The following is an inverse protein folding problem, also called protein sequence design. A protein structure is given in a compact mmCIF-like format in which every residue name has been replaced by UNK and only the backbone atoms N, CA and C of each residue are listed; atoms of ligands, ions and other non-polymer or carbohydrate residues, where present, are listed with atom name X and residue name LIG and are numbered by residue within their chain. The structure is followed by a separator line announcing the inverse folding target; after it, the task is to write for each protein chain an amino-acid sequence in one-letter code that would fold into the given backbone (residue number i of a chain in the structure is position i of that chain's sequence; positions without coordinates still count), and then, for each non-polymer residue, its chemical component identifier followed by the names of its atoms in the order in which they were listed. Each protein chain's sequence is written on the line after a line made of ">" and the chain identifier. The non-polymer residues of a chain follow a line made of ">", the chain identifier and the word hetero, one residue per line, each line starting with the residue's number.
data_IF_164987382881
#
_entry.id   IF_164987382881
#
_cell.length_a   1.000
_cell.length_b   1.000
_cell.length_c   1.000
_cell.angle_alpha   90.00
_cell.angle_beta   90.00
_cell.angle_gamma   90.00
#
_symmetry.space_group_name_H-M   'P 1'
#
loop_
_entity.id
_entity.type
_entity.pdbx_description
1 polymer ?
#
# COMPACT_ATOMS: atom_id res chain seq x y z
N UNK A 1 -9.82 56.11 -18.33
CA UNK A 1 -8.37 55.34 -18.59
C UNK A 1 -8.10 55.02 -17.04
N UNK A 2 -7.65 55.57 -15.90
CA UNK A 2 -7.03 55.77 -14.60
C UNK A 2 -7.73 54.28 -13.69
N UNK A 3 -8.86 54.37 -13.99
CA UNK A 3 -10.01 53.46 -13.57
C UNK A 3 -10.02 52.31 -13.40
N UNK A 4 -9.73 51.68 -14.78
CA UNK A 4 -10.00 50.52 -15.50
C UNK A 4 -8.46 49.89 -15.79
N UNK A 5 -7.07 50.80 -15.20
CA UNK A 5 -6.32 50.29 -14.79
C UNK A 5 -5.87 49.37 -13.51
N UNK A 6 -6.55 50.36 -12.49
CA UNK A 6 -6.83 49.86 -10.91
C UNK A 6 -7.79 48.89 -10.98
N UNK A 7 -8.49 48.43 -11.65
CA UNK A 7 -9.24 47.40 -12.16
C UNK A 7 -8.73 46.03 -12.45
N UNK A 8 -8.14 46.18 -13.19
CA UNK A 8 -6.92 45.26 -13.97
C UNK A 8 -6.60 44.61 -13.19
N UNK A 9 -5.31 45.90 -12.08
CA UNK A 9 -4.31 45.26 -10.99
C UNK A 9 -5.20 44.57 -10.05
N UNK A 10 -6.24 44.73 -9.33
CA UNK A 10 -6.96 44.35 -8.28
C UNK A 10 -7.75 43.08 -8.67
N UNK A 11 -7.76 43.01 -10.13
CA UNK A 11 -7.96 41.53 -10.16
C UNK A 11 -6.57 40.53 -10.36
N UNK A 12 -5.65 40.99 -11.34
CA UNK A 12 -4.61 40.43 -11.22
C UNK A 12 -4.11 39.80 -9.69
N UNK A 13 -4.06 41.06 -9.29
CA UNK A 13 -3.56 40.46 -7.55
C UNK A 13 -4.40 39.90 -6.96
N UNK A 14 -5.50 39.63 -7.08
CA UNK A 14 -6.89 38.90 -6.45
C UNK A 14 -6.24 37.54 -7.06
N UNK A 15 -6.41 37.32 -8.42
CA UNK A 15 -5.46 35.73 -8.82
C UNK A 15 -4.59 35.21 -8.35
N UNK A 16 -3.45 36.09 -8.00
CA UNK A 16 -2.06 35.34 -7.80
C UNK A 16 -2.21 35.49 -5.63
N UNK A 17 -3.36 36.11 -5.31
CA UNK A 17 -3.39 35.28 -3.59
C UNK A 17 -4.13 34.11 -3.52
N UNK A 18 -4.74 33.28 -4.76
CA UNK A 18 -5.61 32.37 -4.93
C UNK A 18 -4.58 30.99 -5.29
N UNK A 19 -2.58 31.20 -4.81
CA UNK A 19 -1.79 29.94 -4.60
C UNK A 19 -2.21 29.67 -2.92
N UNK A 20 -3.34 28.76 -3.20
CA UNK A 20 -3.70 28.07 -1.87
C UNK A 20 -2.63 26.63 -2.52
N UNK A 21 -1.42 26.48 -1.28
CA UNK A 21 -0.87 25.80 -1.54
C UNK A 21 -1.21 24.24 -1.62
N UNK A 22 -1.49 23.69 -2.69
CA UNK A 22 -2.06 22.24 -2.39
C UNK A 22 -0.77 21.60 -1.85
N UNK A 23 -0.51 21.62 -0.48
CA UNK A 23 0.13 20.51 0.03
C UNK A 23 -0.16 19.18 0.12
N UNK A 24 0.64 17.77 -0.73
CA UNK A 24 0.46 16.72 -0.48
C UNK A 24 1.65 15.95 0.70
N UNK A 25 2.19 16.83 1.31
CA UNK A 25 2.81 16.27 2.04
C UNK A 25 2.76 17.07 3.50
N UNK A 26 3.05 16.37 4.74
CA UNK A 26 2.82 16.55 5.82
C UNK A 26 4.24 17.52 6.13
N UNK A 27 5.32 17.69 5.64
CA UNK A 27 5.98 18.33 6.04
C UNK A 27 6.26 19.52 4.24
N UNK A 28 7.01 20.22 4.70
CA UNK A 28 7.34 21.59 3.58
C UNK A 28 8.04 20.64 2.22
N UNK A 29 7.38 20.60 1.01
CA UNK A 29 8.38 19.82 -0.23
C UNK A 29 9.59 20.09 -0.42
N UNK A 30 10.14 21.40 -0.37
CA UNK A 30 11.51 21.48 -0.83
C UNK A 30 12.55 20.81 0.84
N UNK A 31 11.60 20.71 1.79
CA UNK A 31 12.06 19.48 3.34
C UNK A 31 11.89 18.38 2.52
N UNK A 32 10.77 17.80 2.26
CA UNK A 32 10.63 16.73 1.55
C UNK A 32 11.98 16.34 0.61
N UNK A 33 12.09 17.22 -0.52
CA UNK A 33 12.86 16.38 -1.58
C UNK A 33 14.12 16.43 -0.77
N UNK A 34 15.00 17.51 -0.16
CA UNK A 34 16.03 17.00 1.02
C UNK A 34 16.15 15.97 1.51
N UNK A 35 15.28 15.64 2.23
CA UNK A 35 15.42 14.21 3.55
C UNK A 35 15.23 13.08 2.39
N UNK A 36 14.28 13.01 1.57
CA UNK A 36 14.57 11.92 0.71
C UNK A 36 15.32 11.77 -0.65
N UNK A 37 16.30 11.19 -0.44
CA UNK A 37 16.63 10.92 -2.30
C UNK A 37 16.58 9.62 -2.32
N UNK A 38 16.68 8.22 -1.52
CA UNK A 38 16.64 6.81 -1.17
C UNK A 38 15.77 6.03 -0.76
N UNK A 39 14.56 6.39 -1.40
CA UNK A 39 13.52 5.91 -0.93
C UNK A 39 13.27 4.04 -1.05
N UNK A 40 13.13 3.20 0.03
CA UNK A 40 12.50 2.33 0.08
C UNK A 40 10.94 2.47 -0.17
N UNK A 41 10.92 0.65 -0.84
CA UNK A 41 9.53 0.74 -0.75
C UNK A 41 8.96 -0.80 -0.12
N UNK A 42 8.43 -1.06 0.70
CA UNK A 42 8.39 -2.19 1.30
C UNK A 42 6.93 -3.14 0.46
N UNK A 43 7.43 -4.21 0.75
CA UNK A 43 6.05 -5.19 -0.09
C UNK A 43 4.73 -4.60 0.77
N UNK A 44 4.17 -4.77 -0.38
CA UNK A 44 2.52 -4.56 -0.10
C UNK A 44 1.55 -5.13 0.82
N UNK A 45 1.53 -4.43 2.07
CA UNK A 45 0.75 -5.60 3.20
C UNK A 45 -0.86 -6.03 3.31
N UNK A 46 -1.10 -6.85 3.17
CA UNK A 46 -2.62 -7.00 3.75
C UNK A 46 -2.84 -6.91 5.10
N UNK A 47 -3.96 -6.06 6.01
CA UNK A 47 -4.28 -6.83 6.58
C UNK A 47 -5.01 -7.72 7.47
N UNK A 48 -4.74 -9.06 8.07
CA UNK A 48 -5.98 -9.66 8.17
C UNK A 48 -7.03 -9.47 9.19
N UNK A 49 -6.36 -8.66 10.09
CA UNK A 49 -7.23 -8.41 11.36
C UNK A 49 -8.11 -7.54 11.08
N UNK A 50 -8.12 -6.21 10.20
CA UNK A 50 -8.91 -5.62 9.67
C UNK A 50 -10.86 -5.90 9.47
N UNK A 51 -11.46 -5.00 9.53
CA UNK A 51 -12.71 -5.47 8.84
C UNK A 51 -13.37 -5.69 7.97
N UNK A 52 -12.65 -6.88 7.49
CA UNK A 52 -12.83 -7.98 6.41
C UNK A 52 -13.79 -8.76 6.87
N UNK A 53 -15.11 -8.69 6.60
CA UNK A 53 -16.32 -9.46 6.63
C UNK A 53 -16.78 -10.47 5.82
N UNK A 54 -16.31 -11.16 4.72
CA UNK A 54 -16.42 -11.83 3.67
C UNK A 54 -16.40 -13.59 4.42
N UNK A 55 -17.30 -14.48 3.97
CA UNK A 55 -17.46 -15.31 4.97
C UNK A 55 -16.12 -16.46 4.59
N UNK A 56 -15.28 -16.21 3.29
CA UNK A 56 -14.48 -16.68 3.03
C UNK A 56 -12.93 -15.99 3.03
N UNK A 57 -12.97 -15.37 4.53
CA UNK A 57 -11.70 -14.29 4.57
C UNK A 57 -9.90 -14.71 4.61
N UNK A 58 -9.80 -16.21 4.59
CA UNK A 58 -8.87 -16.95 4.83
C UNK A 58 -8.26 -16.72 3.10
N UNK A 59 -8.83 -17.37 2.28
CA UNK A 59 -9.41 -17.44 0.54
C UNK A 59 -9.31 -16.16 0.42
N UNK A 60 -9.99 -15.07 0.73
CA UNK A 60 -9.40 -13.76 0.40
C UNK A 60 -8.37 -13.31 0.60
N UNK A 61 -7.81 -13.04 2.08
CA UNK A 61 -6.33 -12.73 1.80
C UNK A 61 -5.26 -13.08 1.10
N UNK A 62 -5.26 -14.88 1.21
CA UNK A 62 -4.44 -15.72 0.53
C UNK A 62 -4.44 -14.72 -1.51
N UNK A 63 -5.37 -14.71 -2.05
CA UNK A 63 -5.85 -14.14 -3.27
C UNK A 63 -5.02 -12.50 -3.77
N UNK A 64 -5.46 -11.21 -2.36
CA UNK A 64 -5.01 -10.49 -2.25
C UNK A 64 -3.25 -10.50 -2.05
N UNK A 65 -2.94 -11.22 -1.19
CA UNK A 65 -1.45 -11.37 -1.00
C UNK A 65 -1.05 -11.46 -1.93
N UNK A 66 -1.45 -12.68 -2.96
CA UNK A 66 -0.58 -12.93 -3.64
C UNK A 66 -0.50 -11.79 -5.02
N UNK A 67 -1.76 -11.05 -5.21
CA UNK A 67 -1.63 -10.36 -6.29
C UNK A 67 -1.13 -9.10 -6.16
N UNK A 68 -0.55 -8.74 -4.79
CA UNK A 68 0.08 -7.85 -3.94
C UNK A 68 1.49 -7.83 -4.32
N UNK A 69 1.89 -9.10 -3.99
CA UNK A 69 3.56 -9.37 -4.65
C UNK A 69 3.58 -9.53 -6.34
N UNK A 70 2.69 -9.85 -7.33
CA UNK A 70 2.85 -9.57 -8.60
C UNK A 70 2.83 -8.15 -9.04
N UNK A 71 2.09 -6.91 -8.59
CA UNK A 71 2.02 -5.77 -8.67
C UNK A 71 3.02 -4.85 -8.26
N UNK A 72 3.95 -5.35 -6.81
CA UNK A 72 4.74 -4.62 -6.13
C UNK A 72 5.54 -3.67 -7.53
N UNK A 73 6.15 -4.43 -8.61
CA UNK A 73 7.31 -3.96 -9.04
C UNK A 73 6.47 -3.32 -9.88
N UNK A 74 5.32 -2.12 -9.72
CA UNK A 74 4.93 -1.59 -10.74
C UNK A 74 5.00 -0.25 -10.12
N UNK A 75 4.52 -0.48 -8.97
CA UNK A 75 4.70 0.84 -8.01
C UNK A 75 5.77 1.37 -7.70
N UNK A 76 7.00 0.12 -8.15
CA UNK A 76 8.19 0.61 -8.14
C UNK A 76 8.87 1.36 -9.25
N UNK A 77 8.01 0.49 -10.12
CA UNK A 77 8.55 1.30 -11.93
C UNK A 77 7.48 2.95 -12.23
N UNK A 78 6.64 3.04 -11.70
CA UNK A 78 5.73 4.10 -11.38
C UNK A 78 6.53 5.47 -10.60
N UNK A 79 6.98 5.13 -9.76
CA UNK A 79 7.49 6.30 -8.32
C UNK A 79 8.94 6.58 -9.06
N UNK A 80 10.06 5.35 -9.92
CA UNK A 80 11.48 5.94 -10.56
C UNK A 80 11.10 6.64 -11.59
N UNK A 81 9.67 6.71 -12.36
CA UNK A 81 8.90 7.37 -13.30
C UNK A 81 8.90 9.19 -13.30
N UNK A 82 8.96 8.42 -11.96
CA UNK A 82 8.16 10.52 -11.01
C UNK A 82 10.04 11.23 -11.58
N UNK A 83 11.17 10.59 -11.13
CA UNK A 83 12.55 11.11 -11.16
C UNK A 83 12.67 11.91 -9.97
N UNK A 84 11.71 11.65 -8.75
CA UNK A 84 11.75 12.46 -7.69
C UNK A 84 12.77 12.15 -6.82
N UNK A 85 13.21 10.87 -6.54
CA UNK A 85 14.01 10.56 -5.89
C UNK A 85 15.04 9.94 -6.82
N UNK A 86 16.56 9.91 -6.09
CA UNK A 86 18.03 9.58 -6.28
C UNK A 86 17.53 7.81 -6.85
N UNK A 87 17.12 6.95 -5.99
CA UNK A 87 17.01 6.13 -5.69
C UNK A 87 15.72 5.53 -5.03
N UNK A 88 15.06 4.39 -6.23
CA UNK A 88 13.86 3.77 -5.65
C UNK A 88 14.05 2.09 -5.35
N UNK A 89 14.09 1.61 -4.62
CA UNK A 89 13.83 0.03 -4.26
C UNK A 89 12.67 -0.73 -3.80
N UNK A 90 12.15 -1.63 -3.99
CA UNK A 90 11.20 -2.70 -3.53
C UNK A 90 12.36 -3.53 -2.37
N UNK A 91 12.17 -3.42 -0.97
CA UNK A 91 12.74 -4.39 -0.25
C UNK A 91 12.39 -6.45 -0.51
N UNK A 92 13.23 -6.83 -0.14
CA UNK A 92 13.49 -8.54 -0.86
C UNK A 92 12.62 -9.10 -0.08
N UNK A 93 12.27 -8.63 0.86
CA UNK A 93 12.18 -9.24 2.67
C UNK A 93 10.38 -9.90 2.54
N UNK A 94 10.24 -10.61 3.24
CA UNK A 94 8.63 -11.08 3.53
C UNK A 94 7.63 -10.14 3.96
N UNK A 95 6.61 -9.90 3.37
CA UNK A 95 5.35 -8.85 3.26
C UNK A 95 5.11 -8.80 5.63
N UNK A 96 4.42 -10.12 5.43
CA UNK A 96 4.21 -10.58 7.00
C UNK A 96 5.23 -10.42 7.88
N UNK A 97 6.47 -10.93 7.53
CA UNK A 97 7.30 -11.06 8.49
C UNK A 97 7.81 -9.21 8.81
N UNK A 98 7.69 -8.41 7.79
CA UNK A 98 8.52 -6.93 8.10
C UNK A 98 7.12 -6.24 8.88
N UNK A 99 5.59 -6.38 8.13
CA UNK A 99 4.56 -5.89 8.68
C UNK A 99 4.34 -6.11 10.19
N UNK A 100 4.17 -7.47 10.90
CA UNK A 100 4.46 -7.91 11.95
C UNK A 100 5.27 -7.39 12.83
N UNK A 101 6.66 -7.04 12.70
CA UNK A 101 8.01 -6.17 13.23
C UNK A 101 7.65 -4.86 13.22
N UNK A 102 7.71 -3.95 12.36
CA UNK A 102 7.25 -2.89 12.86
C UNK A 102 5.80 -2.20 13.04
N UNK A 103 4.83 -3.15 12.41
CA UNK A 103 3.67 -2.74 12.69
C UNK A 103 3.00 -2.45 14.55
N UNK A 104 2.47 -1.34 15.05
CA UNK A 104 2.17 -0.88 16.28
C UNK A 104 0.82 -0.63 17.15
N UNK A 105 0.18 -0.05 15.73
CA UNK A 105 -1.26 -0.44 16.50
C UNK A 105 -1.56 0.27 14.46
N UNK A 106 -3.56 0.18 14.47
CA UNK A 106 -4.19 0.52 13.56
C UNK A 106 -5.51 1.59 14.18
N UNK A 107 -5.95 2.76 13.57
CA UNK A 107 -6.62 3.84 14.04
C UNK A 107 -7.43 3.40 13.02
N UNK A 108 -9.24 3.67 13.17
CA UNK A 108 -10.10 3.65 12.13
C UNK A 108 -10.18 5.42 12.15
N UNK A 109 -10.12 6.07 11.49
CA UNK A 109 -10.60 7.40 11.23
C UNK A 109 -11.41 7.75 9.80
N UNK A 110 -12.32 8.84 10.25
CA UNK A 110 -13.20 9.77 9.44
C UNK A 110 -12.99 11.18 9.22
N UNK A 111 -12.55 11.27 7.90
CA UNK A 111 -11.72 12.69 8.11
C UNK A 111 -12.28 13.19 6.84
N UNK A 112 -13.55 13.97 7.02
CA UNK A 112 -14.29 15.32 5.95
C UNK A 112 -14.73 14.11 5.14
N UNK A 113 -15.64 12.85 5.67
CA UNK A 113 -16.44 12.10 5.08
C UNK A 113 -15.87 10.80 4.61
N UNK A 114 -14.87 10.79 4.22
CA UNK A 114 -13.76 9.60 4.13
C UNK A 114 -13.36 8.98 5.33
N UNK A 115 -13.75 7.57 5.51
CA UNK A 115 -13.30 6.54 6.59
C UNK A 115 -12.29 5.75 5.32
N UNK A 116 -11.13 5.74 6.14
CA UNK A 116 -10.54 4.60 6.43
C UNK A 116 -9.36 4.34 7.36
N UNK A 117 -8.19 3.21 7.67
CA UNK A 117 -7.35 3.04 8.27
C UNK A 117 -6.43 3.78 8.52
N UNK A 118 -5.74 4.16 9.89
CA UNK A 118 -4.31 4.51 9.41
C UNK A 118 -3.63 3.72 10.50
N UNK A 119 -2.24 3.43 10.11
CA UNK A 119 -0.83 2.57 10.94
C UNK A 119 -0.59 3.52 11.56
N UNK A 120 -0.21 2.99 12.73
CA UNK A 120 1.18 3.29 12.79
C UNK A 120 2.03 2.62 13.07
N UNK A 121 3.51 2.70 13.27
CA UNK A 121 4.69 2.00 13.21
C UNK A 121 5.86 1.66 14.49
N UNK A 122 6.42 0.88 14.86
CA UNK A 122 7.44 1.00 16.07
C UNK A 122 8.71 1.68 15.24
N UNK A 123 8.93 3.02 15.99
CA UNK A 123 10.18 3.71 15.62
C UNK A 123 11.33 2.90 15.67
N UNK A 124 11.93 2.35 16.90
CA UNK A 124 13.35 1.28 16.46
C UNK A 124 13.25 0.74 15.98
N UNK A 125 12.23 0.11 15.28
CA UNK A 125 12.50 -1.33 14.47
C UNK A 125 12.30 -0.63 12.86
N UNK A 126 11.24 0.43 12.33
CA UNK A 126 11.75 0.83 11.45
C UNK A 126 12.90 1.75 11.41
N UNK A 127 13.87 2.05 12.09
CA UNK A 127 15.11 2.92 12.04
C UNK A 127 16.34 1.40 11.82
N UNK A 128 15.88 0.45 12.70
CA UNK A 128 17.01 -0.71 12.43
C UNK A 128 16.31 -1.26 10.55
N UNK A 129 15.68 -1.43 10.43
CA UNK A 129 14.96 -1.63 8.93
C UNK A 129 15.62 -1.08 8.22
N UNK A 130 15.40 0.45 8.36
CA UNK A 130 15.92 1.40 7.50
C UNK A 130 17.63 1.53 7.15
N UNK A 131 18.44 1.34 8.36
CA UNK A 131 19.51 1.50 8.46
C UNK A 131 20.00 0.06 7.86
N UNK A 132 19.48 -1.26 7.91
CA UNK A 132 20.39 -1.98 7.39
C UNK A 132 20.09 -2.03 5.63
N UNK A 133 18.96 -1.40 5.45
CA UNK A 133 18.95 -0.99 3.77
C UNK A 133 19.21 0.31 2.81
N UNK A 134 20.41 1.23 4.24
CA UNK A 134 20.79 2.14 3.41
C UNK A 134 19.73 3.00 3.01
N UNK A 135 18.12 3.30 3.60
CA UNK A 135 17.34 4.10 3.24
C UNK A 135 17.27 5.47 3.72
N UNK A 136 16.92 6.61 3.35
CA UNK A 136 16.11 8.19 3.70
C UNK A 136 15.13 7.65 4.06
N UNK A 137 14.24 7.40 3.55
CA UNK A 137 12.47 7.12 3.47
C UNK A 137 12.39 5.82 3.34
N UNK A 138 10.69 5.06 3.73
CA UNK A 138 10.37 3.52 3.61
C UNK A 138 8.96 3.89 3.30
N UNK A 139 8.37 3.83 1.55
CA UNK A 139 7.19 3.83 1.88
C UNK A 139 6.75 1.92 2.07
N UNK A 140 5.47 2.42 2.96
CA UNK A 140 4.37 1.44 3.43
C UNK A 140 3.15 1.71 2.80
N UNK A 141 2.74 0.57 1.60
CA UNK A 141 1.26 0.43 1.54
C UNK A 141 0.79 -0.61 2.34
N UNK A 142 -0.22 -0.82 2.89
CA UNK A 142 -1.66 -1.47 3.06
C UNK A 142 -2.60 -1.67 2.75
N UNK A 143 -3.27 -3.04 2.40
CA UNK A 143 -4.60 -2.81 2.07
C UNK A 143 -5.14 -3.89 3.38
N UNK A 144 -6.32 -3.23 3.37
CA UNK A 144 -7.19 -3.38 4.74
C UNK A 144 -8.74 -3.38 4.30
N UNK A 145 -9.40 -4.19 5.46
CA UNK A 145 -11.10 -4.14 5.28
C UNK A 145 -11.83 -2.99 5.98
N UNK A 146 -12.60 -2.66 4.99
CA UNK A 146 -13.23 -1.16 5.51
C UNK A 146 -14.85 -1.71 5.57
N UNK A 147 -15.68 -1.30 6.31
CA UNK A 147 -17.14 -1.56 6.28
C UNK A 147 -17.74 0.21 6.51
N UNK A 148 -18.32 0.68 5.35
CA UNK A 148 -18.97 2.07 5.14
C UNK A 148 -19.64 2.14 4.64
N UNK A 149 -20.56 3.46 4.78
CA UNK A 149 -22.23 3.58 4.30
C UNK A 149 -21.90 4.33 2.93
N UNK A 150 -22.52 3.78 2.08
CA UNK A 150 -22.14 4.09 1.00
C UNK A 150 -23.52 3.90 -0.26
N UNK A 151 -23.94 4.54 -1.32
CA UNK A 151 -24.88 4.66 -2.15
C UNK A 151 -24.73 3.93 -3.27
N UNK A 152 -25.32 2.49 -3.88
CA UNK A 152 -25.07 2.35 -4.89
C UNK A 152 -26.06 1.84 -6.01
N UNK A 153 -25.73 2.01 -7.30
CA UNK A 153 -26.49 2.59 -8.35
C UNK A 153 -27.02 1.29 -8.66
N UNK A 154 -28.03 0.94 -9.72
CA UNK A 154 -28.50 0.06 -10.45
C UNK A 154 -28.12 0.34 -11.97
N UNK A 155 -27.06 -0.99 -12.38
CA UNK A 155 -27.20 -0.39 -13.96
C UNK A 155 -27.46 0.42 -14.76
N UNK A 156 -29.13 0.37 -14.53
CA UNK A 156 -29.88 0.82 -15.38
C UNK A 156 -29.55 2.49 -14.62
N UNK A 157 -29.24 3.43 -13.65
CA UNK A 157 -29.28 4.39 -12.74
C UNK A 157 -30.59 4.69 -12.19
N UNK A 158 -31.87 3.63 -12.37
CA UNK A 158 -33.03 4.39 -11.80
C UNK A 158 -33.28 4.06 -11.04
N UNK A 159 -32.30 2.93 -10.21
CA UNK A 159 -32.94 2.66 -8.52
C UNK A 159 -31.55 2.25 -7.90
N UNK A 160 -31.09 2.96 -6.39
CA UNK A 160 -30.33 2.76 -5.55
C UNK A 160 -30.43 2.05 -4.48
N UNK A 161 -29.04 1.28 -3.66
CA UNK A 161 -29.24 0.59 -2.35
C UNK A 161 -28.54 1.36 -1.90
N UNK A 162 -28.85 2.35 -0.50
CA UNK A 162 -27.78 2.35 0.20
C UNK A 162 -28.05 1.60 1.57
N UNK A 163 -26.43 1.24 1.87
CA UNK A 163 -26.18 0.78 3.28
C UNK A 163 -24.88 -0.19 3.47
N UNK A 164 -24.67 -0.59 4.36
CA UNK A 164 -23.42 -0.87 4.98
C UNK A 164 -22.60 -1.69 3.86
N UNK A 165 -21.59 -1.35 2.79
CA UNK A 165 -20.59 -2.55 2.19
C UNK A 165 -19.72 -2.87 2.88
N UNK A 166 -19.06 -3.67 2.88
CA UNK A 166 -17.78 -4.13 2.90
C UNK A 166 -16.41 -3.71 1.55
N UNK A 167 -15.47 -3.64 2.11
CA UNK A 167 -14.44 -2.88 0.74
C UNK A 167 -13.04 -3.30 1.62
N UNK A 168 -12.24 -3.76 0.38
CA UNK A 168 -11.19 -3.51 0.38
C UNK A 168 -10.67 -1.97 0.28
N UNK A 169 -9.61 -1.46 1.12
CA UNK A 169 -8.93 0.13 1.02
C UNK A 169 -7.55 -0.52 0.70
N UNK A 170 -6.86 0.41 -0.09
CA UNK A 170 -5.54 0.76 -0.05
C UNK A 170 -4.81 1.99 0.40
N UNK A 171 -4.27 2.00 1.68
CA UNK A 171 -3.49 2.83 2.32
C UNK A 171 -2.18 2.86 1.77
N UNK A 172 -1.54 4.58 2.14
CA UNK A 172 0.16 4.67 2.38
C UNK A 172 0.59 5.34 2.90
N UNK A 173 1.92 5.18 3.26
CA UNK A 173 2.88 6.18 3.98
C UNK A 173 4.30 6.28 3.63
N UNK A 174 4.70 7.47 3.66
CA UNK A 174 6.23 7.35 3.69
C UNK A 174 6.61 7.69 4.79
N UNK A 175 7.59 7.13 5.84
CA UNK A 175 8.06 7.37 7.00
C UNK A 175 9.72 7.52 6.73
N UNK A 176 10.11 8.42 7.97
CA UNK A 176 11.56 9.02 8.50
C UNK A 176 11.97 7.68 9.11
N UNK A 177 13.08 7.83 9.57
CA UNK A 177 13.65 6.50 10.53
C UNK A 177 13.52 6.89 11.94
N UNK A 178 12.64 7.95 12.03
CA UNK A 178 12.26 8.19 13.83
C UNK A 178 10.73 8.16 13.37
N UNK A 179 10.39 7.48 12.74
CA UNK A 179 8.73 6.94 12.19
C UNK A 179 7.60 8.67 12.24
N UNK A 180 8.74 9.62 11.69
CA UNK A 180 7.21 10.78 11.53
C UNK A 180 7.22 10.31 9.60
N UNK A 181 6.14 10.31 9.62
CA UNK A 181 4.84 10.49 8.24
C UNK A 181 5.46 11.55 7.51
N UNK A 182 6.19 11.41 6.69
CA UNK A 182 6.24 12.37 5.80
C UNK A 182 5.58 12.82 4.74
N UNK A 183 4.37 11.64 4.30
CA UNK A 183 3.73 11.57 3.26
C UNK A 183 2.56 10.36 3.55
N UNK A 184 1.54 10.71 3.31
CA UNK A 184 0.26 10.02 3.65
C UNK A 184 -1.03 9.73 2.55
N UNK A 185 -1.50 8.82 1.76
CA UNK A 185 -2.40 8.48 1.20
C UNK A 185 -3.72 8.33 2.01
N UNK A 186 -5.04 8.17 1.67
CA UNK A 186 -5.39 9.14 1.46
C UNK A 186 -4.45 10.54 2.33
N UNK A 187 -4.63 11.28 2.28
CA UNK A 187 -4.37 12.88 2.40
C UNK A 187 -5.76 14.06 2.58
N UNK A 188 -5.75 14.51 3.67
CA UNK A 188 -7.06 15.21 4.05
C UNK A 188 -7.08 16.82 4.10
N UNK A 189 -5.62 17.20 3.89
CA UNK A 189 -5.44 18.66 3.46
C UNK A 189 -5.58 18.86 2.12
N UNK A 190 -6.21 18.34 1.06
CA UNK A 190 -7.12 19.26 0.12
C UNK A 190 -8.63 19.26 -0.05
N UNK A 191 -9.19 20.19 -1.02
CA UNK A 191 -10.22 20.63 -0.95
C UNK A 191 -11.22 19.89 -1.71
N UNK A 192 -10.60 18.48 -2.48
CA UNK A 192 -11.16 17.79 -3.14
C UNK A 192 -10.85 16.16 -2.76
N UNK A 193 -11.50 15.57 -2.17
CA UNK A 193 -11.46 14.52 -1.38
C UNK A 193 -12.12 13.47 -2.25
N UNK A 194 -10.79 12.41 -2.86
CA UNK A 194 -11.28 11.37 -3.55
C UNK A 194 -11.00 10.04 -3.31
N UNK A 195 -11.13 9.22 -2.28
CA UNK A 195 -10.27 8.17 -1.85
C UNK A 195 -11.26 6.83 -2.35
N UNK A 196 -10.99 6.47 -3.44
CA UNK A 196 -11.77 5.62 -4.13
C UNK A 196 -11.49 4.08 -3.47
N UNK A 197 -12.48 3.22 -2.74
CA UNK A 197 -12.58 1.99 -2.42
C UNK A 197 -11.39 1.01 -3.15
N UNK A 198 -10.33 0.29 -2.96
CA UNK A 198 -9.59 -0.18 -3.52
C UNK A 198 -10.42 -1.44 -4.80
N UNK A 199 -11.40 -2.42 -3.57
CA UNK A 199 -12.19 -3.38 -4.17
C UNK A 199 -13.32 -3.57 -3.76
N UNK A 200 -14.16 -3.57 -3.96
CA UNK A 200 -15.53 -3.75 -3.43
C UNK A 200 -15.95 -5.06 -2.62
N UNK A 201 -16.05 -5.43 -2.06
CA UNK A 201 -16.35 -7.29 -1.45
C UNK A 201 -17.80 -7.45 -1.39
N UNK A 202 -19.09 -7.02 -1.15
CA UNK A 202 -20.16 -7.09 -1.42
C UNK A 202 -20.68 -5.73 -2.84
N UNK A 203 -22.36 -6.72 -3.28
CA UNK A 203 -22.88 -6.09 -4.27
C UNK A 203 -24.20 -6.15 -4.11
N UNK A 204 -25.45 -4.89 -4.10
CA UNK A 204 -26.58 -4.44 -3.98
C UNK A 204 -26.76 -6.11 -5.21
N UNK A 205 -27.86 -7.03 -4.82
CA UNK A 205 -28.14 -7.83 -6.01
C UNK A 205 -29.29 -7.17 -6.94
N UNK A 206 -29.84 -6.00 -7.01
CA UNK A 206 -31.11 -5.87 -7.59
C UNK A 206 -31.68 -6.57 -8.91
N UNK A 207 -31.12 -7.18 -9.32
CA UNK A 207 -31.49 -8.43 -10.69
C UNK A 207 -32.17 -9.33 -9.88
N UNK A 208 -31.77 -10.35 -8.95
CA UNK A 208 -32.45 -11.05 -8.26
C UNK A 208 -33.95 -10.38 -7.36
N UNK A 209 -34.08 -9.16 -7.36
CA UNK A 209 -35.11 -8.92 -6.57
C UNK A 209 -35.99 -8.61 -7.45
N UNK A 210 -35.47 -7.68 -8.73
CA UNK A 210 -36.36 -7.48 -10.14
C UNK A 210 -36.83 -8.58 -10.42
N UNK A 211 -36.31 -9.69 -10.53
CA UNK A 211 -36.78 -11.29 -10.95
C UNK A 211 -37.81 -11.72 -9.97
N UNK A 212 -38.07 -11.71 -8.62
CA UNK A 212 -38.83 -11.92 -7.96
C UNK A 212 -39.76 -11.41 -7.61
N UNK A 213 -39.98 -10.01 -8.21
CA UNK A 213 -41.16 -8.41 -7.98
C UNK A 213 -41.06 -9.10 -6.38
N UNK A 214 -39.65 -8.55 -5.43
CA UNK A 214 -39.29 -7.86 -4.81
C UNK A 214 -38.67 -6.19 -4.61
N UNK A 215 -39.68 -5.85 -3.70
CA UNK A 215 -39.01 -4.35 -3.08
C UNK A 215 -37.88 -4.36 -2.42
N UNK A 216 -37.48 -5.64 -1.63
CA UNK A 216 -36.12 -5.68 -1.16
C UNK A 216 -34.98 -6.22 -2.13
N UNK A 217 -33.69 -5.53 -2.38
CA UNK A 217 -32.83 -5.90 -2.49
C UNK A 217 -31.97 -5.61 -1.44
N UNK A 218 -31.27 -7.36 -1.44
CA UNK A 218 -30.57 -8.29 -0.55
C UNK A 218 -28.61 -7.61 -0.80
N UNK A 219 -27.87 -7.54 -0.15
CA UNK A 219 -26.47 -7.35 -0.13
C UNK A 219 -25.79 -8.56 0.08
N UNK A 220 -24.74 -8.84 -1.00
CA UNK A 220 -24.42 -10.02 -0.86
C UNK A 220 -22.69 -9.80 -1.50
N UNK A 221 -22.28 -11.28 -0.79
CA UNK A 221 -20.74 -11.35 -1.12
C UNK A 221 -20.47 -11.54 -2.21
N UNK A 222 -19.58 -10.84 -3.30
CA UNK A 222 -18.96 -11.62 -4.24
C UNK A 222 -18.22 -12.93 -4.01
N UNK A 223 -18.15 -13.71 -4.68
CA UNK A 223 -17.44 -15.16 -4.42
C UNK A 223 -15.96 -15.01 -4.67
N UNK A 224 -15.32 -15.63 -4.00
CA UNK A 224 -14.05 -15.73 -4.07
C UNK A 224 -13.02 -16.07 -5.67
N UNK A 225 -14.10 -16.81 -6.57
CA UNK A 225 -13.74 -16.36 -7.84
C UNK A 225 -13.88 -15.55 -8.48
N UNK A 226 -14.81 -14.76 -8.55
CA UNK A 226 -15.08 -13.26 -8.42
C UNK A 226 -14.28 -12.88 -8.27
N UNK A 227 -13.64 -12.25 -7.06
CA UNK A 227 -12.65 -11.41 -6.47
C UNK A 227 -11.59 -11.78 -7.24
N UNK A 228 -11.32 -13.13 -7.50
CA UNK A 228 -9.77 -13.57 -8.09
C UNK A 228 -9.80 -12.62 -9.62
N UNK A 229 -10.88 -13.43 -10.17
CA UNK A 229 -11.05 -13.00 -11.44
C UNK A 229 -11.09 -10.98 -11.89
N UNK A 230 -11.62 -10.53 -10.79
CA UNK A 230 -11.05 -8.24 -10.78
C UNK A 230 -10.11 -8.45 -10.54
N UNK A 231 -9.36 -8.98 -9.32
CA UNK A 231 -8.08 -8.35 -9.15
C UNK A 231 -6.93 -8.97 -10.07
N UNK A 232 -7.47 -10.19 -11.00
CA UNK A 232 -6.67 -10.67 -11.66
C UNK A 232 -6.70 -10.00 -13.23
N UNK A 233 -7.95 -8.92 -13.53
CA UNK A 233 -8.05 -8.34 -14.83
C UNK A 233 -6.96 -7.09 -14.94
N UNK A 234 -6.36 -7.18 -15.99
CA UNK A 234 -4.87 -6.76 -16.38
C UNK A 234 -5.11 -5.59 -17.53
N UNK A 235 -4.27 -4.63 -17.32
CA UNK A 235 -4.43 -3.62 -18.59
C UNK A 235 -2.78 -3.51 -18.66
N UNK A 236 -2.40 -2.73 -19.55
CA UNK A 236 -1.35 -2.48 -20.01
C UNK A 236 -0.80 -1.70 -18.84
N UNK A 237 0.71 -1.73 -18.98
CA UNK A 237 1.49 -0.90 -17.80
C UNK A 237 1.93 0.23 -18.60
N UNK A 238 1.78 1.49 -17.93
CA UNK A 238 1.99 2.70 -18.51
C UNK A 238 3.73 2.93 -18.52
N UNK A 239 4.63 2.15 -17.78
CA UNK A 239 6.12 2.48 -17.78
C UNK A 239 7.34 0.98 -18.09
N UNK A 240 6.30 -0.03 -18.03
CA UNK A 240 7.01 -0.88 -18.21
C UNK A 240 6.40 -1.23 -19.73
N UNK A 241 7.48 -1.82 -20.55
CA UNK A 241 7.05 -2.19 -21.98
C UNK A 241 7.29 -3.97 -21.97
N UNK A 242 5.59 -3.94 -22.45
CA UNK A 242 4.88 -5.43 -22.39
C UNK A 242 4.37 -5.60 -21.25
N UNK A 243 5.05 -4.69 -19.66
CA UNK A 243 4.14 -4.98 -18.74
C UNK A 243 2.31 -5.25 -18.72
N UNK A 244 2.28 -6.16 -17.76
CA UNK A 244 0.65 -5.84 -17.53
C UNK A 244 0.54 -5.89 -15.59
N UNK A 245 -0.29 -4.92 -15.93
CA UNK A 245 -0.57 -4.97 -14.29
C UNK A 245 -2.17 -4.91 -14.28
N UNK A 246 -2.96 -5.30 -12.90
CA UNK A 246 -3.54 -5.49 -12.39
C UNK A 246 -4.83 -4.01 -12.53
N UNK A 247 -5.92 -3.47 -12.82
CA UNK A 247 -6.53 -2.62 -13.50
C UNK A 247 -6.77 -1.71 -12.06
N UNK A 248 -7.25 -2.75 -11.10
CA UNK A 248 -7.63 -2.15 -9.62
C UNK A 248 -5.72 -1.56 -9.08
N UNK A 249 -4.78 -2.14 -9.34
CA UNK A 249 -4.01 -1.88 -8.68
C UNK A 249 -3.24 -0.48 -9.26
N UNK A 250 -3.39 -0.49 -10.41
CA UNK A 250 -3.13 0.93 -11.75
C UNK A 250 -3.65 1.81 -11.22
N UNK A 251 -5.09 1.55 -10.99
CA UNK A 251 -5.69 3.35 -10.58
C UNK A 251 -5.40 3.58 -9.17
N UNK A 252 -4.72 2.72 -8.10
CA UNK A 252 -4.76 2.99 -6.89
C UNK A 252 -3.45 3.52 -6.70
N UNK A 253 -2.70 2.93 -7.76
CA UNK A 253 -1.08 3.86 -7.69
C UNK A 253 -0.85 4.73 -8.60
N UNK A 254 -1.02 4.93 -9.20
CA UNK A 254 -1.75 6.38 -10.37
C UNK A 254 -1.93 7.22 -9.51
N UNK A 255 -3.25 7.22 -8.64
CA UNK A 255 -3.54 8.09 -7.76
C UNK A 255 -2.87 8.24 -6.27
N UNK A 256 -1.50 7.35 -5.92
CA UNK A 256 -0.65 7.63 -5.11
C UNK A 256 0.20 8.44 -5.43
N UNK A 257 0.88 8.27 -6.69
CA UNK A 257 2.03 8.59 -7.43
C UNK A 257 1.46 10.12 -8.00
N UNK A 258 0.50 10.38 -8.24
CA UNK A 258 -0.05 11.83 -8.73
C UNK A 258 0.03 12.69 -7.75
N UNK A 259 0.12 12.25 -6.82
CA UNK A 259 0.22 12.92 -5.23
C UNK A 259 1.39 13.32 -4.50
N UNK A 260 1.99 12.27 -5.70
CA UNK A 260 3.65 12.32 -5.27
C UNK A 260 4.36 13.74 -6.06
N UNK A 261 3.66 13.27 -7.40
CA UNK A 261 4.22 14.43 -8.72
C UNK A 261 4.38 16.01 -8.46
N UNK A 262 5.60 16.24 -8.79
CA UNK A 262 5.36 17.59 -8.59
C UNK A 262 4.51 18.65 -9.47
N UNK A 263 3.63 19.57 -8.81
CA UNK A 263 2.71 20.15 -9.96
C UNK A 263 4.15 20.90 -11.08
N UNK A 264 3.43 20.95 -12.16
CA UNK A 264 3.85 21.05 -13.33
C UNK A 264 4.46 22.09 -13.42
N UNK A 265 5.81 22.47 -14.05
CA UNK A 265 5.61 23.97 -13.75
C UNK A 265 5.67 24.23 -15.25
N UNK A 266 4.24 25.13 -15.41
CA UNK A 266 3.45 25.01 -16.45
C UNK A 266 3.93 26.62 -17.32
N UNK A 267 5.34 27.15 -16.24
CA UNK A 267 6.26 28.36 -16.48
C UNK A 267 7.74 28.18 -16.50
N UNK A 268 8.29 27.95 -17.29
CA UNK A 268 9.14 26.96 -17.91
C UNK A 268 10.28 27.12 -17.27
N UNK A 269 10.57 28.01 -16.14
CA UNK A 269 11.91 28.81 -15.42
C UNK A 269 12.86 26.99 -15.50
N UNK A 270 13.62 27.06 -16.35
CA UNK A 270 15.02 26.02 -16.76
C UNK A 270 15.65 25.81 -15.44
N UNK A 271 15.34 24.74 -14.61
CA UNK A 271 16.35 24.50 -13.75
C UNK A 271 17.47 24.38 -13.97
N UNK A 272 18.80 25.59 -13.82
CA UNK A 272 19.61 25.24 -14.71
C UNK A 272 20.50 23.88 -13.85
N UNK A 273 21.31 23.58 -15.20
CA UNK A 273 22.06 22.37 -14.95
C UNK A 273 22.67 22.10 -13.74
N UNK A 274 21.82 20.84 -13.13
CA UNK A 274 22.86 20.22 -12.43
C UNK A 274 24.54 19.89 -13.23
N UNK A 275 25.69 19.92 -12.63
CA UNK A 275 26.76 19.67 -13.03
C UNK A 275 26.86 17.89 -13.59
N UNK A 276 27.03 17.10 -14.90
CA UNK A 276 27.09 15.99 -14.77
C UNK A 276 28.24 15.55 -13.65
N UNK A 277 27.81 14.05 -13.44
CA UNK A 277 28.97 13.36 -12.46
C UNK A 277 30.27 13.18 -13.59
N UNK A 278 30.90 14.09 -12.90
CA UNK A 278 33.01 13.88 -13.09
C UNK A 278 32.58 12.28 -13.23
N UNK A 279 33.05 11.59 -14.26
CA UNK A 279 33.53 10.49 -15.08
C UNK A 279 35.19 10.35 -14.41
N UNK A 280 34.88 9.63 -13.22
CA UNK A 280 35.92 8.72 -12.71
C UNK A 280 36.44 8.07 -13.50
N UNK A 281 37.87 8.48 -13.75
CA UNK A 281 38.63 7.25 -14.86
C UNK A 281 39.08 6.05 -13.62
N UNK A 282 38.52 4.97 -14.50
CA UNK A 282 38.59 3.76 -13.65
C UNK A 282 40.30 3.81 -13.65
N UNK A 283 41.20 4.08 -13.10
CA UNK A 283 42.78 3.62 -12.54
C UNK A 283 42.53 2.03 -12.88
N UNK A 284 42.92 1.16 -13.99
CA UNK A 284 42.91 0.03 -13.87
C UNK A 284 44.18 -0.16 -12.98
N UNK A 285 43.54 -1.37 -12.02
CA UNK A 285 44.36 -2.14 -10.50
C UNK A 285 45.07 -3.10 -11.11
N UNK A 286 46.47 -3.78 -11.21
CA UNK A 286 47.43 -4.74 -12.00
C UNK A 286 46.82 -5.81 -11.00
N UNK A 287 46.31 -7.47 -11.66
CA UNK A 287 45.94 -8.38 -10.84
C UNK A 287 47.38 -9.04 -10.21
N UNK A 288 46.09 -9.37 -8.87
CA UNK A 288 46.82 -9.80 -7.97
C UNK A 288 47.61 -11.71 -8.38
N UNK A 289 48.98 -11.63 -8.42
CA UNK A 289 49.60 -12.65 -8.33
C UNK A 289 49.11 -14.09 -7.74
N UNK A 290 48.94 -14.75 -7.88
CA UNK A 290 48.53 -16.39 -7.91
C UNK A 290 49.42 -16.76 -6.37
N UNK A 291 48.82 -16.78 -5.64
CA UNK A 291 49.37 -17.86 -4.41
C UNK A 291 48.74 -19.32 -3.78
N UNK A 292 49.47 -20.01 -3.78
CA UNK A 292 49.73 -21.71 -3.83
C UNK A 292 48.90 -21.98 -3.04
N UNK A 293 47.68 -23.09 -3.41
CA UNK A 293 47.25 -23.96 -2.29
C UNK A 293 48.08 -24.95 -1.57
N UNK A 294 47.97 -24.68 -0.29
CA UNK A 294 48.28 -25.88 -0.01
C UNK A 294 47.25 -27.05 0.69
N UNK A 295 47.57 -28.08 0.48
CA UNK A 295 47.40 -29.79 0.50
C UNK A 295 46.45 -29.64 1.98
N UNK A 296 45.19 -30.19 1.43
CA UNK A 296 44.26 -31.53 2.80
C UNK A 296 45.11 -32.32 3.66
N UNK A 297 44.97 -32.24 4.94
CA UNK A 297 44.75 -33.78 6.08
C UNK A 297 43.40 -34.03 6.31
N UNK A 298 43.28 -35.31 5.62
CA UNK A 298 42.46 -36.59 6.73
C UNK A 298 40.96 -36.18 7.38
N UNK A 299 40.16 -37.11 7.47
CA UNK A 299 38.88 -37.35 8.25
C UNK A 299 39.17 -38.35 9.43
N UNK A 300 38.37 -37.72 10.13
CA UNK A 300 37.69 -38.69 11.08
C UNK A 300 37.19 -38.45 12.76
N UNK A 301 36.42 -38.78 13.35
CA UNK A 301 34.96 -39.44 12.61
C UNK A 301 34.21 -38.77 13.98
N UNK A 302 32.58 -39.95 13.47
CA UNK A 302 31.10 -39.14 14.08
C UNK A 302 31.28 -39.15 15.75
N UNK A 303 30.44 -38.30 16.33
CA UNK A 303 30.18 -38.47 17.29
C UNK A 303 28.22 -37.79 17.86
N UNK A 304 27.60 -39.29 17.74
CA UNK A 304 26.61 -39.31 18.27
C UNK A 304 25.75 -38.30 18.32
N UNK A 305 24.17 -38.80 18.09
CA UNK A 305 23.10 -37.95 18.56
C UNK A 305 23.03 -38.18 19.95
N UNK A 306 22.53 -37.65 20.89
CA UNK A 306 21.22 -37.32 22.03
C UNK A 306 20.17 -37.72 21.72
N UNK A 307 19.84 -38.80 22.36
CA UNK A 307 18.79 -39.76 22.41
C UNK A 307 16.90 -38.93 22.46
N UNK A 308 16.00 -39.03 21.98
CA UNK A 308 14.72 -38.87 22.53
C UNK A 308 14.63 -38.68 23.49
N UNK A 309 13.72 -37.74 24.07
CA UNK A 309 13.25 -37.24 25.28
C UNK A 309 11.39 -37.22 25.46
N UNK A 310 11.29 -38.51 25.59
CA UNK A 310 10.12 -39.10 26.08
C UNK A 310 8.57 -38.14 25.98
N UNK A 311 7.09 -38.20 25.16
CA UNK A 311 6.14 -37.97 25.31
C UNK A 311 5.76 -37.72 26.97
N UNK A 312 5.04 -37.07 27.65
CA UNK A 312 4.25 -36.89 28.49
C UNK A 312 2.57 -37.63 28.05
N UNK A 313 2.65 -38.30 28.96
CA UNK A 313 1.27 -39.06 28.44
C UNK A 313 0.03 -38.27 28.49
N UNK A 314 -0.78 -39.09 27.71
CA UNK A 314 -2.10 -38.27 27.65
C UNK A 314 -2.85 -38.42 29.19
N UNK A 315 -3.40 -37.17 29.35
CA UNK A 315 -4.62 -37.23 30.00
C UNK A 315 -5.63 -37.65 30.39
N UNK A 316 -6.46 -38.55 31.11
CA UNK A 316 -7.68 -39.26 30.86
C UNK A 316 -8.90 -38.01 30.89
N UNK A 317 -9.85 -38.37 29.70
CA UNK A 317 -10.79 -38.31 29.86
C UNK A 317 -12.11 -37.77 30.48
N UNK A 318 -12.69 -36.88 31.35
CA UNK A 318 -13.17 -37.12 32.55
C UNK A 318 -14.62 -37.32 31.97
N UNK A 319 -15.54 -38.23 31.73
CA UNK A 319 -16.97 -38.27 31.46
C UNK A 319 -17.28 -37.15 31.89
N UNK A 320 -18.50 -36.97 31.31
CA UNK A 320 -19.48 -36.19 31.96
C UNK A 320 -20.77 -36.64 32.43
N UNK A 321 -21.35 -37.00 32.89
CA UNK A 321 -22.70 -37.72 33.52
C UNK A 321 -24.37 -37.84 32.56
N UNK A 322 -24.32 -38.81 32.29
CA UNK A 322 -25.91 -38.70 31.49
C UNK A 322 -26.72 -38.27 32.01
N UNK A 323 -27.32 -37.04 31.56
CA UNK A 323 -28.85 -36.61 32.34
C UNK A 323 -29.73 -37.56 31.33
N UNK A 324 -30.33 -38.61 31.99
CA UNK A 324 -31.57 -38.93 31.72
C UNK A 324 -33.04 -38.33 32.21
N UNK A 325 -33.99 -38.39 31.53
CA UNK A 325 -35.64 -38.18 31.95
C UNK A 325 -35.69 -36.73 32.13
N UNK A 326 -36.75 -36.20 31.41
CA UNK A 326 -38.67 -37.09 31.45
C UNK A 326 -38.83 -36.10 30.63
N UNK A 327 -40.23 -36.95 29.16
CA UNK A 327 -41.06 -36.86 28.71
C UNK A 327 -42.02 -35.89 30.13
N UNK A 328 -42.89 -35.15 29.53
CA UNK A 328 -44.31 -34.97 29.90
C UNK A 328 -45.01 -33.62 28.64
#
# INVERSE_FOLDING_TARGET
>A
MKSILKLVTLSIAAIFTFGCAQNYYNIPKETYEKKVRVLGVAPIFIDPESDIRHPEKEALVSIVKESNRKNEKELVALLKDTGTYFSVGLLPDDADRIFSTIFSRRERREDAGVIYNKYFFKGPELKDLMARNKLDALMVVAVSGLTAKDKVYSGNLLSYLESHYNYLTMTAQILDADGNTLWEYPNFRQRTLSFSPFFPLQYPDFDEAKANENDRVDVKFKTIAGIGRGVGKTVKSSVQDNGRVSTVYSAAFDDMVLLLKPEFDWFGLKKEERPAPVTASVQTRPAPAAVHQPTAPQTAPSASAPPLASQPAAEPVIQAPTVREETL
#
